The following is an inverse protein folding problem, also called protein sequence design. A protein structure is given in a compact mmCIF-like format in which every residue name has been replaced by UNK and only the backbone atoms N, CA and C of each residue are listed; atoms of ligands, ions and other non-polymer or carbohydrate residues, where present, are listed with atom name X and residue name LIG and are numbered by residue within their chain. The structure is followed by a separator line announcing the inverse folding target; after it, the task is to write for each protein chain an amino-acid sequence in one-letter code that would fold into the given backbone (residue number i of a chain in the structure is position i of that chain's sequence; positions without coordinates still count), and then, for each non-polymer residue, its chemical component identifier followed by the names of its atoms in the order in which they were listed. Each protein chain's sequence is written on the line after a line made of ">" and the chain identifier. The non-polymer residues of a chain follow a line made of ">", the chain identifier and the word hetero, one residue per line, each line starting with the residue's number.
data_IF_627871240399
#
_entry.id   IF_627871240399
#
_cell.length_a   1.000
_cell.length_b   1.000
_cell.length_c   1.000
_cell.angle_alpha   90.00
_cell.angle_beta   90.00
_cell.angle_gamma   90.00
#
_symmetry.space_group_name_H-M   'P 1'
#
loop_
_entity.id
_entity.type
_entity.pdbx_description
1 polymer ?
#
# COMPACT_ATOMS: atom_id res chain seq x y z
N UNK A 1 -38.43 19.82 48.31
CA UNK A 1 -36.95 20.34 48.44
C UNK A 1 -36.18 19.16 48.58
N UNK A 2 -36.01 17.82 49.33
CA UNK A 2 -35.17 17.55 49.36
C UNK A 2 -34.80 16.25 48.82
N UNK A 3 -35.42 15.98 47.47
CA UNK A 3 -35.46 14.30 46.52
C UNK A 3 -34.01 15.78 45.81
N UNK A 4 -33.69 16.75 45.63
CA UNK A 4 -33.44 17.84 44.62
C UNK A 4 -31.66 17.44 45.37
N UNK A 5 -31.87 17.65 46.62
CA UNK A 5 -30.11 17.66 47.35
C UNK A 5 -29.88 15.77 47.17
N UNK A 6 -30.48 14.86 47.23
CA UNK A 6 -29.74 13.87 46.69
C UNK A 6 -29.12 13.00 46.18
N UNK A 7 -30.02 13.67 45.00
CA UNK A 7 -29.58 13.26 43.37
C UNK A 7 -28.28 13.95 43.25
N UNK A 8 -27.69 15.43 44.06
CA UNK A 8 -26.84 16.00 43.25
C UNK A 8 -25.52 15.29 44.37
N UNK A 9 -25.78 14.66 45.00
CA UNK A 9 -24.76 13.99 46.25
C UNK A 9 -24.35 12.53 45.39
N UNK A 10 -25.19 11.86 45.14
CA UNK A 10 -25.23 10.67 44.06
C UNK A 10 -24.57 10.66 42.68
N UNK A 11 -24.80 12.20 41.99
CA UNK A 11 -23.75 12.42 41.10
C UNK A 11 -22.05 13.01 41.42
N UNK A 12 -22.50 13.43 42.32
CA UNK A 12 -20.64 13.51 42.87
C UNK A 12 -20.16 12.85 43.19
N UNK A 13 -20.36 11.76 44.26
CA UNK A 13 -19.87 10.58 44.56
C UNK A 13 -20.01 9.47 43.20
N UNK A 14 -20.49 9.42 42.03
CA UNK A 14 -20.00 8.38 41.37
C UNK A 14 -19.10 9.13 40.50
N UNK A 15 -18.99 10.40 40.11
CA UNK A 15 -17.69 11.15 39.60
C UNK A 15 -16.67 10.99 39.78
N UNK A 16 -16.48 11.42 41.39
CA UNK A 16 -15.53 11.08 42.42
C UNK A 16 -14.90 9.31 42.26
N UNK A 17 -15.76 8.69 42.45
CA UNK A 17 -15.44 6.98 42.07
C UNK A 17 -14.42 6.43 41.50
N UNK A 18 -14.78 7.22 39.80
CA UNK A 18 -14.46 6.62 38.73
C UNK A 18 -12.87 7.23 38.05
N UNK A 19 -12.21 8.01 39.26
CA UNK A 19 -10.97 8.43 39.00
C UNK A 19 -9.63 8.13 39.18
N UNK A 20 -9.66 6.93 40.12
CA UNK A 20 -8.35 6.72 41.03
C UNK A 20 -8.01 4.93 40.89
N UNK A 21 -8.06 4.36 39.81
CA UNK A 21 -7.79 3.04 39.65
C UNK A 21 -6.56 2.97 38.41
N UNK A 22 -5.86 3.82 37.73
CA UNK A 22 -5.09 3.72 36.71
C UNK A 22 -3.80 4.23 36.78
N UNK A 23 -2.99 3.80 38.10
CA UNK A 23 -1.68 3.61 37.77
C UNK A 23 -1.29 2.33 38.37
N UNK A 24 -0.05 1.78 37.86
CA UNK A 24 0.95 0.59 38.05
C UNK A 24 0.44 -0.62 37.31
N UNK A 25 -0.13 -0.89 36.04
CA UNK A 25 -0.23 -1.88 35.10
C UNK A 25 0.99 -1.20 34.15
N UNK A 26 1.84 -1.76 34.34
CA UNK A 26 3.06 -1.37 33.37
C UNK A 26 2.34 -1.72 31.59
N UNK A 27 2.04 -1.27 30.62
CA UNK A 27 1.84 -1.63 29.05
C UNK A 27 2.30 -2.76 29.15
N UNK A 28 1.43 -3.91 28.88
CA UNK A 28 1.61 -4.87 28.45
C UNK A 28 2.37 -4.63 26.89
N UNK A 29 3.14 -5.40 26.02
CA UNK A 29 3.31 -5.43 24.94
C UNK A 29 3.14 -6.56 24.32
N UNK A 30 1.33 -6.37 23.95
CA UNK A 30 0.69 -7.50 23.19
C UNK A 30 1.24 -7.86 21.79
N UNK A 31 2.03 -7.45 21.37
CA UNK A 31 2.48 -7.57 19.90
C UNK A 31 4.37 -7.43 20.07
N UNK A 32 4.97 -8.55 20.44
CA UNK A 32 6.44 -8.75 20.08
C UNK A 32 7.12 -8.94 18.85
N UNK A 33 7.48 -8.42 17.91
CA UNK A 33 8.33 -8.64 16.18
C UNK A 33 9.79 -8.79 16.56
N UNK A 34 10.31 -9.52 15.46
CA UNK A 34 11.15 -9.65 14.91
C UNK A 34 11.74 -8.01 14.97
N UNK A 35 13.35 -8.24 14.88
CA UNK A 35 14.14 -6.98 14.85
C UNK A 35 14.74 -7.05 13.34
N UNK A 36 13.89 -7.87 12.17
CA UNK A 36 14.37 -7.61 10.66
C UNK A 36 12.85 -7.52 10.11
N UNK A 37 13.07 -7.64 8.77
CA UNK A 37 12.28 -7.51 8.07
C UNK A 37 11.58 -8.82 7.97
N UNK A 38 9.96 -8.84 7.28
CA UNK A 38 9.28 -10.11 7.11
C UNK A 38 10.21 -10.58 5.77
N UNK A 39 10.39 -11.90 5.74
CA UNK A 39 11.13 -12.19 4.48
C UNK A 39 10.34 -12.87 3.36
N UNK A 40 9.16 -11.89 3.31
CA UNK A 40 8.21 -12.80 1.69
C UNK A 40 7.84 -11.02 1.08
N UNK A 41 7.29 -11.51 -0.02
CA UNK A 41 7.04 -10.63 -1.10
C UNK A 41 6.00 -9.28 -0.68
N UNK A 42 6.33 -8.22 -0.74
CA UNK A 42 5.34 -7.12 0.37
C UNK A 42 4.23 -7.53 0.98
N UNK A 43 4.53 -7.94 2.23
CA UNK A 43 3.02 -8.03 3.31
C UNK A 43 2.02 -7.40 3.14
N UNK A 44 0.95 -7.53 3.23
CA UNK A 44 -0.23 -6.19 3.77
C UNK A 44 0.34 -5.71 5.09
N UNK A 45 1.18 -4.51 4.94
CA UNK A 45 1.91 -3.89 5.69
C UNK A 45 0.40 -3.13 6.78
N UNK A 46 -0.89 -3.04 5.94
CA UNK A 46 -1.52 -2.66 6.60
C UNK A 46 -2.53 -3.79 8.04
N UNK A 47 -2.43 -4.80 7.64
CA UNK A 47 -2.77 -5.84 8.87
C UNK A 47 -2.06 -6.39 9.45
N UNK A 48 -0.88 -5.87 9.54
CA UNK A 48 0.04 -6.13 10.69
C UNK A 48 -0.47 -5.75 11.93
N UNK A 49 -0.29 -6.32 13.04
CA UNK A 49 -0.76 -5.70 13.89
C UNK A 49 0.41 -4.27 14.38
N UNK A 50 -0.03 -3.48 14.68
CA UNK A 50 0.76 -2.25 15.57
C UNK A 50 0.19 -1.73 17.16
N UNK A 51 0.63 -1.20 17.84
CA UNK A 51 0.67 -1.00 19.04
C UNK A 51 1.29 0.80 19.67
N UNK A 52 0.42 0.97 20.43
CA UNK A 52 1.06 2.51 20.81
C UNK A 52 2.25 2.06 21.89
N UNK A 53 3.53 3.38 21.50
CA UNK A 53 4.82 2.92 22.30
C UNK A 53 4.64 2.71 23.64
N UNK A 54 5.33 1.72 24.58
CA UNK A 54 5.17 1.20 25.99
C UNK A 54 5.74 3.24 26.42
N UNK A 55 5.07 3.50 27.50
CA UNK A 55 5.71 4.40 28.47
C UNK A 55 7.48 4.55 28.81
N UNK A 56 8.01 4.96 28.32
CA UNK A 56 9.45 4.89 28.74
C UNK A 56 10.13 4.01 27.98
N UNK A 57 9.78 3.88 26.54
CA UNK A 57 10.45 3.13 25.47
C UNK A 57 11.73 4.12 24.62
N UNK A 58 12.97 3.43 24.79
CA UNK A 58 13.42 4.22 24.29
C UNK A 58 14.25 3.24 23.02
N UNK A 59 14.56 3.55 21.99
CA UNK A 59 14.85 2.94 20.90
C UNK A 59 16.37 3.68 20.53
N UNK A 60 17.38 2.49 20.27
CA UNK A 60 18.34 2.55 19.98
C UNK A 60 18.83 2.20 18.36
N UNK A 61 18.02 1.81 18.25
CA UNK A 61 17.93 1.17 16.45
C UNK A 61 16.02 1.12 15.95
N UNK A 62 16.21 1.53 14.81
CA UNK A 62 15.43 1.66 13.91
C UNK A 62 15.75 0.88 12.60
N UNK A 63 15.02 -0.09 12.23
CA UNK A 63 15.09 -1.38 11.35
C UNK A 63 13.73 -1.09 10.26
N UNK A 64 14.02 -0.23 9.32
CA UNK A 64 13.53 -0.11 8.18
C UNK A 64 13.06 -1.19 6.94
N UNK A 65 12.41 -1.80 6.01
CA UNK A 65 12.12 -2.51 5.15
C UNK A 65 11.68 -2.08 3.85
N UNK A 66 12.02 -1.82 2.76
CA UNK A 66 11.77 -0.70 1.75
C UNK A 66 11.71 -2.13 0.41
N UNK A 67 10.91 -2.69 -0.07
CA UNK A 67 10.34 -3.39 -1.31
C UNK A 67 10.47 -2.52 -2.70
N UNK A 68 11.84 -2.42 -3.34
CA UNK A 68 12.60 -1.46 -4.06
C UNK A 68 12.23 -2.52 -5.40
N UNK A 69 12.25 -1.94 -6.72
CA UNK A 69 12.01 -2.73 -7.91
C UNK A 69 13.92 -2.48 -8.37
N UNK A 70 14.48 -3.21 -8.47
CA UNK A 70 16.33 -3.40 -8.86
C UNK A 70 16.38 -4.13 -9.96
N UNK A 71 17.20 -4.16 -11.26
CA UNK A 71 17.55 -5.10 -12.22
C UNK A 71 18.94 -5.31 -11.76
N UNK A 72 18.70 -6.84 -11.82
CA UNK A 72 19.50 -7.54 -11.57
C UNK A 72 20.30 -8.60 -12.77
N UNK A 73 21.73 -7.73 -13.04
CA UNK A 73 22.27 -8.46 -14.44
C UNK A 73 22.18 -9.58 -14.59
N UNK A 74 21.69 -10.35 -15.76
CA UNK A 74 21.35 -11.57 -16.33
C UNK A 74 20.28 -12.36 -15.79
N UNK A 75 19.03 -11.41 -14.59
CA UNK A 75 18.13 -12.29 -14.18
C UNK A 75 16.83 -11.63 -14.41
N UNK A 76 16.90 -10.36 -14.55
CA UNK A 76 15.94 -8.99 -15.08
C UNK A 76 15.70 -8.38 -13.92
N UNK A 77 14.11 -8.03 -14.18
CA UNK A 77 13.68 -6.70 -12.21
C UNK A 77 13.29 -7.94 -11.59
N UNK A 78 13.39 -7.57 -10.62
CA UNK A 78 13.33 -7.88 -9.33
C UNK A 78 12.71 -7.01 -8.22
N UNK A 79 11.93 -7.43 -7.32
CA UNK A 79 11.19 -6.62 -6.02
C UNK A 79 12.01 -7.14 -5.13
N UNK A 80 13.62 -6.40 -4.93
CA UNK A 80 14.45 -6.73 -3.68
C UNK A 80 13.72 -5.96 -2.67
N UNK A 81 13.76 -6.46 -1.77
CA UNK A 81 13.59 -6.08 -0.26
C UNK A 81 14.94 -5.50 0.76
N UNK A 82 15.47 -4.32 1.39
CA UNK A 82 16.19 -4.17 1.68
C UNK A 82 16.24 -3.52 3.00
N UNK A 83 16.88 -4.17 3.77
CA UNK A 83 16.55 -4.07 5.31
C UNK A 83 18.02 -3.02 5.67
N UNK A 84 17.57 -2.12 5.91
CA UNK A 84 18.16 -0.97 6.37
C UNK A 84 17.90 -0.20 8.05
N UNK A 85 19.19 -0.19 8.61
CA UNK A 85 19.82 -0.26 9.82
C UNK A 85 19.77 1.41 10.40
N UNK A 86 19.15 2.17 11.64
CA UNK A 86 19.65 3.30 11.62
C UNK A 86 20.25 3.24 13.38
N UNK A 87 21.34 3.36 13.72
CA UNK A 87 22.02 3.74 14.90
C UNK A 87 21.70 4.92 15.09
N UNK A 88 21.58 5.14 16.44
CA UNK A 88 21.26 6.89 16.88
C UNK A 88 20.48 7.41 17.18
N UNK A 89 20.07 8.51 17.63
CA UNK A 89 19.32 9.15 18.42
C UNK A 89 17.68 8.93 17.61
N UNK A 90 16.99 8.49 17.82
CA UNK A 90 15.27 8.63 16.93
C UNK A 90 14.83 9.53 17.90
N UNK A 91 15.28 10.78 18.51
CA UNK A 91 14.16 11.58 19.06
C UNK A 91 13.09 12.42 18.43
N UNK A 92 13.54 13.01 17.04
CA UNK A 92 12.55 13.51 16.62
C UNK A 92 11.27 12.72 15.95
N UNK A 93 11.46 11.24 15.41
CA UNK A 93 11.12 10.13 15.20
C UNK A 93 9.85 10.15 16.62
N UNK A 94 10.29 9.85 17.64
CA UNK A 94 9.49 9.56 18.99
C UNK A 94 8.83 10.42 19.35
N UNK A 95 9.00 11.87 18.82
CA UNK A 95 8.31 12.91 19.34
C UNK A 95 7.01 12.47 18.56
N UNK A 96 6.91 12.38 16.93
CA UNK A 96 6.07 12.22 16.36
C UNK A 96 5.24 11.00 16.87
N UNK A 97 5.80 10.26 16.39
CA UNK A 97 5.22 8.62 16.97
C UNK A 97 4.46 8.30 18.19
N UNK A 98 4.73 9.64 18.88
CA UNK A 98 4.29 9.77 20.59
C UNK A 98 2.43 10.80 20.54
N UNK A 99 2.73 11.19 19.30
CA UNK A 99 1.66 12.56 18.89
C UNK A 99 0.06 11.58 19.22
N UNK A 100 -0.51 11.99 20.21
CA UNK A 100 -2.05 11.82 20.02
C UNK A 100 -2.68 11.49 18.04
N UNK A 101 -3.59 10.65 17.77
CA UNK A 101 -4.20 10.71 16.31
C UNK A 101 -4.52 12.21 16.34
N UNK A 102 -5.10 12.58 15.52
CA UNK A 102 -5.97 14.02 15.51
C UNK A 102 -7.36 14.00 15.54
N UNK A 103 -8.23 13.18 15.70
CA UNK A 103 -9.39 12.72 16.32
C UNK A 103 -9.01 12.91 17.95
N UNK A 104 -8.46 12.26 18.18
CA UNK A 104 -8.21 12.39 19.85
C UNK A 104 -7.98 13.74 20.41
N UNK A 105 -7.04 14.48 19.51
CA UNK A 105 -6.90 16.31 19.93
C UNK A 105 -7.91 16.92 19.24
N UNK A 106 -9.59 16.36 18.95
CA UNK A 106 -10.34 17.32 18.42
C UNK A 106 -10.99 17.87 19.60
N UNK A 107 -11.97 19.09 19.67
CA UNK A 107 -12.23 19.61 20.65
C UNK A 107 -13.78 19.11 20.11
N UNK A 108 -14.52 18.97 21.33
CA UNK A 108 -15.78 18.53 21.44
C UNK A 108 -16.74 19.08 20.26
N UNK A 109 -16.70 20.18 20.28
CA UNK A 109 -17.91 20.96 19.44
C UNK A 109 -17.31 20.52 17.94
N UNK A 110 -16.13 20.22 17.84
CA UNK A 110 -15.43 19.56 16.36
C UNK A 110 -15.76 18.29 16.07
N UNK A 111 -15.70 17.57 16.96
CA UNK A 111 -16.43 15.60 17.30
C UNK A 111 -17.91 15.79 16.81
N UNK A 112 -18.39 16.75 17.66
CA UNK A 112 -19.87 16.72 17.27
C UNK A 112 -20.26 17.20 15.88
N UNK A 113 -19.48 18.05 15.47
CA UNK A 113 -19.88 18.71 13.42
C UNK A 113 -19.64 16.92 12.59
N UNK A 114 -18.39 16.92 12.77
CA UNK A 114 -17.89 14.83 12.10
C UNK A 114 -19.01 14.57 12.42
N UNK A 115 -19.62 14.15 13.37
CA UNK A 115 -20.69 12.89 14.03
C UNK A 115 -21.69 13.55 12.64
N UNK A 116 -22.27 14.77 13.11
CA UNK A 116 -23.97 14.76 12.25
C UNK A 116 -23.11 15.66 10.62
N UNK A 117 -22.08 16.00 10.05
CA UNK A 117 -22.24 16.25 8.81
C UNK A 117 -20.85 15.74 8.00
N UNK A 118 -20.50 14.30 8.64
CA UNK A 118 -19.48 13.87 8.13
C UNK A 118 -18.23 14.59 8.08
N UNK A 119 -17.35 13.85 7.56
CA UNK A 119 -15.72 14.15 7.14
C UNK A 119 -15.56 13.85 5.44
N UNK A 120 -15.27 14.64 4.76
CA UNK A 120 -14.96 14.98 3.47
C UNK A 120 -13.55 14.70 3.30
N UNK A 121 -12.71 13.29 2.91
CA UNK A 121 -11.43 12.73 2.92
C UNK A 121 -10.92 12.82 1.61
N UNK A 122 -9.74 13.56 1.38
CA UNK A 122 -9.45 13.19 -0.05
C UNK A 122 -8.77 11.65 0.18
N UNK A 123 -9.11 10.87 -1.31
CA UNK A 123 -9.14 9.80 -1.98
C UNK A 123 -7.43 9.40 -2.21
N UNK A 124 -6.30 10.02 -1.07
CA UNK A 124 -5.36 9.41 -1.48
C UNK A 124 -4.48 8.33 -0.81
N UNK A 125 -3.70 7.34 -1.38
CA UNK A 125 -2.87 6.24 -1.63
C UNK A 125 -1.83 6.74 -0.48
N UNK A 126 -1.54 6.37 0.30
CA UNK A 126 -0.11 6.22 0.88
C UNK A 126 0.88 5.29 1.26
N UNK A 127 2.17 5.04 0.83
CA UNK A 127 2.49 3.80 0.91
C UNK A 127 3.79 4.01 1.49
N UNK A 128 4.09 3.71 2.71
CA UNK A 128 5.31 4.31 3.58
C UNK A 128 6.23 2.55 3.89
N UNK A 129 7.21 2.56 4.00
CA UNK A 129 8.16 1.35 4.41
C UNK A 129 7.59 0.48 5.99
N UNK A 130 7.66 -0.55 6.02
CA UNK A 130 7.68 -1.38 7.50
C UNK A 130 8.84 -0.87 8.02
N UNK A 131 8.69 -0.52 9.02
CA UNK A 131 9.73 -0.01 10.33
C UNK A 131 9.62 -0.48 11.86
N UNK A 132 10.03 -1.04 12.54
CA UNK A 132 10.52 -1.25 13.31
C UNK A 132 11.15 -0.33 14.73
N UNK A 133 10.95 -0.35 15.72
CA UNK A 133 12.06 0.01 16.56
C UNK A 133 12.56 -0.95 18.09
N UNK A 134 13.58 -0.91 18.17
CA UNK A 134 14.34 -1.84 19.03
C UNK A 134 15.17 -1.01 20.05
N UNK A 135 14.91 -1.40 21.20
CA UNK A 135 15.49 -0.99 22.38
C UNK A 135 16.29 -1.62 23.06
N UNK A 136 17.12 -1.46 23.99
CA UNK A 136 18.37 -1.95 24.70
C UNK A 136 18.40 -2.81 25.34
N UNK A 137 17.68 -3.60 25.31
CA UNK A 137 16.81 -5.31 25.34
C UNK A 137 16.92 -6.16 24.07
N UNK A 138 16.45 -5.43 22.95
CA UNK A 138 16.31 -5.84 21.82
C UNK A 138 15.05 -6.59 21.69
N UNK A 139 14.27 -6.03 22.64
CA UNK A 139 12.89 -6.19 22.01
C UNK A 139 12.34 -4.89 20.81
N UNK A 140 11.50 -5.79 20.19
CA UNK A 140 10.92 -4.85 18.66
C UNK A 140 9.86 -4.29 18.41
N UNK A 141 9.19 -3.76 18.35
CA UNK A 141 8.24 -2.86 18.70
C UNK A 141 7.75 -2.28 16.66
N UNK A 142 6.77 -2.76 16.50
CA UNK A 142 6.13 -2.42 15.29
C UNK A 142 5.01 -0.93 15.43
N UNK A 143 5.45 0.50 15.82
CA UNK A 143 4.55 1.85 16.36
C UNK A 143 3.37 1.54 15.68
N UNK A 144 2.42 2.41 16.11
CA UNK A 144 1.25 3.10 15.44
C UNK A 144 2.03 4.04 15.28
N UNK A 145 1.35 4.59 14.02
CA UNK A 145 1.71 5.60 13.16
C UNK A 145 0.60 6.75 13.29
N UNK A 146 0.35 7.78 14.40
CA UNK A 146 0.31 8.93 14.31
C UNK A 146 -0.96 9.39 12.96
N UNK A 147 -2.45 9.29 12.66
CA UNK A 147 -2.77 9.82 11.74
C UNK A 147 -3.59 10.96 12.04
N UNK A 148 -3.81 11.59 10.74
CA UNK A 148 -5.11 12.73 10.37
C UNK A 148 -6.38 12.30 10.76
N UNK A 149 -7.77 13.39 10.99
CA UNK A 149 -8.74 12.75 11.11
C UNK A 149 -9.14 11.81 9.80
N UNK A 150 -8.65 11.78 8.66
CA UNK A 150 -9.02 11.21 7.46
C UNK A 150 -8.22 9.62 7.89
N UNK A 151 -7.57 9.37 8.89
CA UNK A 151 -6.73 7.99 9.17
C UNK A 151 -5.64 8.25 7.64
N UNK A 152 -5.26 9.41 7.59
CA UNK A 152 -4.25 9.50 7.04
C UNK A 152 -2.51 9.80 8.22
N UNK A 153 -1.46 9.09 7.71
CA UNK A 153 -0.47 9.26 8.26
C UNK A 153 -0.30 10.61 8.29
N UNK A 154 0.33 11.19 9.48
CA UNK A 154 1.00 12.45 10.04
C UNK A 154 1.82 12.63 8.91
N UNK A 155 2.56 13.73 8.10
CA UNK A 155 3.38 13.87 7.21
C UNK A 155 4.68 13.77 8.30
N UNK A 156 4.73 14.74 8.90
CA UNK A 156 6.30 14.77 9.76
C UNK A 156 6.11 13.53 10.24
N UNK A 157 5.57 13.00 10.78
CA UNK A 157 6.17 11.32 10.88
C UNK A 157 6.73 10.71 10.44
N UNK A 158 6.04 10.71 9.05
CA UNK A 158 7.31 9.70 7.91
C UNK A 158 8.35 10.95 7.21
N UNK A 159 8.05 12.13 7.33
CA UNK A 159 10.01 12.73 7.41
C UNK A 159 10.71 12.38 8.77
N UNK A 160 10.38 12.52 9.41
CA UNK A 160 11.26 12.24 10.81
C UNK A 160 11.68 10.57 10.51
N UNK A 161 11.00 9.49 9.56
CA UNK A 161 11.53 8.45 9.66
C UNK A 161 12.77 8.52 8.64
N UNK A 162 12.34 9.32 7.56
CA UNK A 162 12.98 9.31 6.09
C UNK A 162 14.47 10.09 6.58
N UNK A 163 14.60 10.97 7.53
CA UNK A 163 15.70 11.48 8.06
C UNK A 163 16.92 10.94 8.70
N UNK A 164 16.36 9.61 9.37
CA UNK A 164 17.34 8.58 10.27
C UNK A 164 18.35 8.78 9.30
N UNK A 165 19.44 8.33 9.16
CA UNK A 165 20.49 7.80 8.67
C UNK A 165 20.82 6.55 8.59
N UNK A 166 20.37 5.71 7.30
CA UNK A 166 20.19 4.45 7.36
C UNK A 166 21.54 3.86 6.99
N UNK A 167 21.49 2.39 7.38
CA UNK A 167 22.83 2.01 6.08
C UNK A 167 22.24 0.67 6.42
N UNK A 168 22.63 0.04 4.93
CA UNK A 168 22.16 -0.98 4.13
C UNK A 168 22.55 -2.32 5.32
N UNK A 169 22.08 -2.84 5.17
CA UNK A 169 22.02 -4.30 6.29
C UNK A 169 22.24 -5.54 5.43
N UNK A 170 20.56 -5.81 5.30
CA UNK A 170 20.59 -6.61 4.32
C UNK A 170 19.84 -6.49 3.10
N UNK A 171 20.30 -6.94 1.53
CA UNK A 171 19.48 -7.66 0.73
C UNK A 171 19.22 -8.64 0.15
N UNK A 172 17.88 -8.55 -0.60
CA UNK A 172 17.21 -9.89 -0.29
C UNK A 172 16.07 -10.17 -1.73
N UNK A 173 16.58 -10.21 -2.71
CA UNK A 173 15.69 -10.62 -4.26
C UNK A 173 14.26 -11.22 -3.43
N UNK A 174 13.20 -10.88 -3.56
CA UNK A 174 12.27 -11.45 -3.05
C UNK A 174 11.14 -12.18 -4.09
N UNK A 175 10.97 -11.36 -5.25
CA UNK A 175 9.74 -11.46 -6.22
C UNK A 175 10.19 -11.43 -7.29
N UNK A 176 10.50 -12.10 -8.04
CA UNK A 176 10.84 -11.32 -9.71
C UNK A 176 9.96 -10.49 -10.05
N UNK A 177 9.81 -9.58 -10.80
CA UNK A 177 9.08 -8.61 -11.46
C UNK A 177 8.62 -9.09 -13.09
N UNK A 178 10.64 -9.22 -13.63
CA UNK A 178 10.44 -8.74 -15.21
C UNK A 178 11.45 -10.34 -15.29
N UNK A 179 11.86 -11.00 -16.14
CA UNK A 179 12.70 -11.98 -16.54
C UNK A 179 13.31 -10.95 -16.93
N UNK A 180 14.97 -11.64 -17.53
CA UNK A 180 16.26 -10.98 -18.59
C UNK A 180 15.73 -11.53 -19.75
N UNK A 181 14.60 -12.21 -20.22
CA UNK A 181 14.08 -11.98 -21.66
C UNK A 181 13.35 -11.11 -21.82
N UNK A 182 12.29 -10.78 -20.83
CA UNK A 182 11.42 -9.81 -20.94
C UNK A 182 12.24 -8.45 -20.99
N UNK A 183 12.89 -8.12 -20.13
CA UNK A 183 13.62 -6.95 -19.98
C UNK A 183 14.79 -6.43 -21.04
N UNK A 184 15.06 -7.51 -21.82
CA UNK A 184 15.81 -6.96 -23.17
C UNK A 184 15.03 -7.27 -24.25
N UNK A 185 13.67 -8.04 -24.65
CA UNK A 185 12.72 -7.88 -25.05
C UNK A 185 12.23 -6.12 -25.15
N UNK A 186 11.97 -5.54 -24.03
CA UNK A 186 11.36 -4.50 -23.62
C UNK A 186 9.69 -5.11 -23.65
N UNK A 187 9.85 -5.61 -23.01
CA UNK A 187 8.14 -7.01 -22.47
C UNK A 187 8.19 -6.37 -21.31
N UNK A 188 9.01 -5.63 -20.79
CA UNK A 188 8.77 -5.40 -19.10
C UNK A 188 7.15 -4.64 -18.63
N UNK A 189 6.37 -4.88 -18.07
CA UNK A 189 5.36 -4.24 -17.79
C UNK A 189 5.08 -4.32 -16.07
N UNK A 190 5.33 -3.52 -15.39
CA UNK A 190 5.11 -3.70 -14.20
C UNK A 190 3.53 -3.74 -13.58
N UNK A 191 2.34 -3.46 -14.80
CA UNK A 191 1.07 -3.50 -14.08
C UNK A 191 0.29 -4.65 -15.08
N UNK A 192 1.12 -6.13 -15.06
CA UNK A 192 0.36 -7.28 -16.18
C UNK A 192 -1.27 -7.09 -15.72
N UNK A 193 -1.91 -6.97 -14.10
CA UNK A 193 -2.75 -7.35 -13.77
C UNK A 193 -3.51 -6.15 -12.74
N UNK A 194 -2.77 -4.90 -12.46
CA UNK A 194 -3.33 -4.35 -11.48
C UNK A 194 -4.70 -3.47 -11.66
N UNK A 195 -5.17 -3.21 -12.63
CA UNK A 195 -6.19 -2.63 -13.16
C UNK A 195 -7.42 -3.46 -12.67
N UNK A 196 -7.24 -4.94 -12.50
CA UNK A 196 -8.99 -5.67 -12.40
C UNK A 196 -9.39 -5.02 -11.17
N UNK A 197 -8.59 -4.90 -10.12
CA UNK A 197 -9.77 -4.85 -8.90
C UNK A 197 -9.88 -3.38 -8.71
N UNK A 198 -8.89 -2.30 -8.66
CA UNK A 198 -9.68 -0.75 -8.03
C UNK A 198 -10.12 0.40 -8.56
N UNK A 199 -10.67 -0.14 -9.90
CA UNK A 199 -11.20 0.90 -10.79
C UNK A 199 -12.55 0.05 -11.42
N UNK A 200 -12.87 -0.49 -11.01
CA UNK A 200 -14.50 -1.45 -11.54
C UNK A 200 -15.38 -0.52 -10.82
N UNK A 201 -16.12 0.35 -11.06
CA UNK A 201 -17.35 0.90 -10.41
C UNK A 201 -18.64 -0.19 -10.29
N UNK A 202 -18.86 -0.38 -9.15
CA UNK A 202 -20.00 -1.32 -8.95
C UNK A 202 -21.06 -0.86 -9.54
N UNK A 203 -20.97 0.17 -10.36
CA UNK A 203 -22.29 1.13 -10.65
C UNK A 203 -22.23 1.82 -11.93
N UNK A 204 -22.71 1.34 -13.33
CA UNK A 204 -22.62 2.04 -14.13
C UNK A 204 -23.89 1.26 -14.98
N UNK A 205 -25.04 2.04 -15.07
CA UNK A 205 -25.85 1.70 -16.09
C UNK A 205 -25.32 1.65 -17.76
N UNK A 206 -25.48 0.43 -18.28
CA UNK A 206 -24.75 0.53 -19.55
C UNK A 206 -25.42 1.45 -20.44
N UNK A 207 -24.32 2.28 -21.12
CA UNK A 207 -24.27 3.05 -22.32
C UNK A 207 -23.92 2.31 -23.05
N UNK A 208 -23.87 1.81 -24.16
CA UNK A 208 -23.22 1.17 -25.68
C UNK A 208 -22.39 2.34 -25.71
N UNK A 209 -21.17 2.35 -25.11
CA UNK A 209 -20.09 3.17 -25.65
C UNK A 209 -19.63 2.76 -27.15
N UNK A 210 -19.42 3.29 -28.51
CA UNK A 210 -19.11 2.97 -29.67
C UNK A 210 -17.64 2.55 -29.34
N UNK A 211 -16.62 1.87 -29.93
CA UNK A 211 -15.44 1.70 -30.08
C UNK A 211 -14.97 2.49 -30.75
N UNK A 212 -14.13 3.31 -30.46
CA UNK A 212 -12.79 4.44 -31.41
C UNK A 212 -11.98 4.37 -31.47
N UNK A 213 -10.83 4.37 -32.51
CA UNK A 213 -10.16 3.97 -32.51
C UNK A 213 -9.27 4.15 -32.00
N UNK A 214 -8.04 2.93 -31.20
CA UNK A 214 -7.25 2.97 -30.78
C UNK A 214 -6.52 4.13 -30.73
N UNK A 215 -5.57 4.22 -31.66
CA UNK A 215 -4.61 4.56 -32.26
C UNK A 215 -4.87 5.94 -33.27
N UNK A 216 -4.21 7.26 -33.18
CA UNK A 216 -5.07 8.45 -34.08
C UNK A 216 -4.14 9.26 -33.91
N UNK A 217 -2.97 9.36 -34.66
CA UNK A 217 -2.44 8.40 -36.23
C UNK A 217 -2.33 6.75 -35.77
N UNK A 218 -2.39 6.23 -36.28
CA UNK A 218 -1.80 4.87 -36.48
C UNK A 218 0.01 4.81 -36.04
N UNK A 219 0.25 3.81 -35.30
CA UNK A 219 1.82 3.72 -34.97
C UNK A 219 2.26 3.51 -36.50
N UNK A 220 3.53 3.62 -36.84
CA UNK A 220 4.33 3.05 -37.72
C UNK A 220 5.18 1.55 -37.41
N UNK A 221 4.81 1.12 -36.04
CA UNK A 221 5.45 -0.07 -35.74
C UNK A 221 4.72 -0.55 -34.25
N UNK A 222 4.84 -1.47 -34.18
CA UNK A 222 4.33 -2.28 -33.12
C UNK A 222 4.86 -3.31 -32.28
N UNK A 223 5.58 -3.13 -30.92
CA UNK A 223 6.05 -4.46 -30.46
C UNK A 223 5.24 -5.32 -29.41
N UNK A 224 4.98 -6.95 -30.22
CA UNK A 224 3.88 -7.17 -29.40
C UNK A 224 4.39 -8.65 -28.76
N UNK A 225 4.12 -8.51 -27.58
CA UNK A 225 4.89 -9.60 -26.93
C UNK A 225 3.88 -11.02 -26.66
N UNK A 226 4.02 -11.97 -26.81
CA UNK A 226 3.43 -13.03 -26.79
C UNK A 226 3.28 -13.91 -25.41
N UNK A 227 2.56 -14.01 -24.38
CA UNK A 227 2.68 -14.78 -23.20
C UNK A 227 2.34 -16.24 -23.25
N UNK A 228 3.12 -17.24 -22.83
CA UNK A 228 2.32 -18.42 -22.31
C UNK A 228 1.85 -18.50 -20.96
N UNK A 229 0.55 -18.51 -20.32
CA UNK A 229 0.21 -18.48 -19.18
C UNK A 229 0.22 -19.88 -19.17
N UNK A 230 0.52 -20.31 -17.34
CA UNK A 230 0.30 -21.40 -16.86
C UNK A 230 -0.38 -21.58 -15.43
N UNK A 231 -1.39 -22.15 -15.50
CA UNK A 231 -2.16 -22.62 -14.72
C UNK A 231 -1.64 -22.73 -13.09
N UNK A 232 -1.75 -22.53 -12.22
CA UNK A 232 -0.94 -22.75 -10.89
C UNK A 232 -2.04 -23.19 -10.01
N UNK A 233 -1.72 -23.89 -9.05
CA UNK A 233 -2.31 -24.91 -8.14
C UNK A 233 -3.15 -23.43 -7.27
N UNK A 234 -2.11 -22.39 -6.67
CA UNK A 234 -2.10 -21.02 -6.22
C UNK A 234 -3.32 -20.14 -6.55
N UNK A 235 -3.77 -20.52 -7.69
CA UNK A 235 -5.17 -19.41 -8.18
C UNK A 235 -4.70 -18.43 -8.82
N UNK A 236 -2.94 -18.10 -9.43
CA UNK A 236 -2.02 -17.03 -9.52
C UNK A 236 -1.56 -17.32 -11.04
N UNK A 237 -2.19 -17.11 -11.86
CA UNK A 237 -1.58 -18.15 -13.50
C UNK A 237 -0.01 -17.07 -13.19
N UNK A 238 1.20 -18.00 -13.64
CA UNK A 238 2.07 -17.46 -14.53
C UNK A 238 2.53 -17.56 -15.61
N UNK A 239 2.07 -15.90 -16.58
CA UNK A 239 2.46 -15.74 -17.80
C UNK A 239 4.26 -15.49 -18.02
N UNK A 240 4.52 -16.44 -19.34
CA UNK A 240 5.96 -16.58 -19.12
C UNK A 240 6.20 -15.79 -20.52
N UNK A 241 7.30 -15.05 -21.11
CA UNK A 241 7.20 -14.49 -22.27
C UNK A 241 7.94 -16.08 -23.57
N UNK A 242 6.86 -16.24 -24.40
CA UNK A 242 7.33 -16.84 -25.25
C UNK A 242 7.85 -16.52 -26.44
N UNK A 243 7.30 -15.22 -27.27
CA UNK A 243 7.88 -14.14 -28.56
C UNK A 243 8.21 -13.25 -28.16
N UNK A 244 8.55 -12.33 -29.39
CA UNK A 244 8.34 -10.98 -29.39
C UNK A 244 8.91 -10.61 -30.42
N UNK A 245 7.75 -9.90 -31.41
CA UNK A 245 7.73 -9.23 -32.79
C UNK A 245 7.65 -7.68 -32.66
N UNK A 246 8.28 -7.40 -33.93
CA UNK A 246 7.72 -6.08 -34.59
C UNK A 246 6.81 -6.07 -35.64
N UNK A 247 5.55 -5.66 -35.34
CA UNK A 247 4.59 -5.39 -36.32
C UNK A 247 4.95 -4.13 -37.02
N UNK A 248 4.69 -4.46 -38.54
CA UNK A 248 4.57 -3.17 -39.33
C UNK A 248 4.24 -3.35 -40.45
N UNK A 249 4.02 -2.07 -41.69
CA UNK A 249 2.77 -2.18 -42.70
C UNK A 249 1.84 -3.05 -42.68
N UNK A 250 1.48 -4.02 -43.45
CA UNK A 250 -0.22 -4.84 -43.45
C UNK A 250 -0.14 -5.56 -42.01
N UNK A 251 0.99 -6.37 -41.48
CA UNK A 251 0.42 -7.32 -40.53
C UNK A 251 0.00 -6.11 -39.65
N UNK A 252 0.93 -5.19 -39.30
CA UNK A 252 0.34 -4.01 -37.97
C UNK A 252 -1.46 -3.77 -38.51
N UNK A 253 -1.82 -3.13 -39.84
CA UNK A 253 -2.69 -2.88 -39.91
C UNK A 253 -3.60 -3.83 -39.91
N UNK A 254 -3.41 -5.18 -40.31
CA UNK A 254 -4.62 -5.90 -39.67
C UNK A 254 -4.58 -6.57 -38.18
N UNK A 255 -3.51 -6.32 -37.43
CA UNK A 255 -3.83 -6.25 -35.98
C UNK A 255 -4.63 -5.52 -35.30
N UNK A 256 -4.36 -3.66 -35.60
CA UNK A 256 -5.24 -2.98 -35.46
C UNK A 256 -6.54 -2.82 -35.79
N UNK A 257 -6.49 -3.38 -37.31
CA UNK A 257 -8.23 -3.71 -37.70
C UNK A 257 -8.98 -4.67 -36.74
N UNK A 258 -8.00 -5.40 -36.07
CA UNK A 258 -8.88 -6.93 -35.63
C UNK A 258 -9.48 -6.37 -34.39
N UNK A 259 -8.25 -5.45 -33.77
CA UNK A 259 -8.77 -4.79 -32.92
C UNK A 259 -9.99 -3.68 -32.37
N UNK A 260 -9.87 -2.95 -33.29
CA UNK A 260 -10.96 -2.17 -33.26
C UNK A 260 -12.34 -2.63 -33.90
N UNK A 261 -12.53 -4.18 -34.55
CA UNK A 261 -13.53 -4.68 -34.58
C UNK A 261 -13.54 -5.41 -33.95
N UNK A 262 -12.80 -6.26 -32.34
CA UNK A 262 -13.12 -6.88 -32.03
C UNK A 262 -14.46 -6.80 -31.19
N UNK A 263 -15.83 -7.64 -31.29
CA UNK A 263 -16.56 -7.84 -30.01
C UNK A 263 -16.73 -7.60 -28.87
N UNK A 264 -16.76 -6.66 -28.24
CA UNK A 264 -17.00 -6.29 -26.62
C UNK A 264 -17.22 -7.90 -25.87
N UNK A 265 -18.54 -8.08 -26.48
CA UNK A 265 -19.50 -9.05 -25.80
C UNK A 265 -18.71 -10.59 -25.30
N UNK A 266 -17.74 -11.07 -26.10
CA UNK A 266 -16.92 -11.99 -25.67
C UNK A 266 -15.57 -11.78 -24.79
N UNK A 267 -15.64 -11.16 -24.03
CA UNK A 267 -14.56 -11.25 -23.06
C UNK A 267 -15.65 -11.78 -21.66
N UNK A 268 -15.23 -13.15 -21.36
CA UNK A 268 -14.84 -13.41 -19.97
C UNK A 268 -14.52 -12.72 -18.81
N UNK A 269 -15.55 -12.69 -17.92
CA UNK A 269 -15.01 -11.74 -16.64
C UNK A 269 -13.76 -12.00 -16.52
N UNK A 270 -12.70 -12.39 -16.69
CA UNK A 270 -11.04 -12.39 -16.30
C UNK A 270 -10.42 -12.24 -17.30
N UNK A 271 -11.08 -11.98 -18.46
CA UNK A 271 -9.43 -11.54 -19.34
C UNK A 271 -8.65 -10.33 -19.02
N UNK A 272 -7.22 -10.10 -18.89
CA UNK A 272 -6.31 -9.24 -18.70
C UNK A 272 -6.28 -8.30 -20.00
N UNK A 273 -6.89 -6.67 -19.41
CA UNK A 273 -6.56 -5.89 -20.39
C UNK A 273 -4.69 -5.47 -21.17
N UNK A 274 -5.01 -5.80 -22.30
CA UNK A 274 -3.46 -5.53 -22.68
C UNK A 274 -2.55 -3.96 -22.21
N UNK A 275 -2.22 -3.60 -21.89
CA UNK A 275 -1.60 -2.74 -21.21
C UNK A 275 0.09 -2.61 -22.82
N UNK A 276 -0.16 -1.42 -23.78
CA UNK A 276 0.93 -1.29 -24.45
C UNK A 276 1.32 0.75 -23.43
N UNK A 277 2.97 0.69 -23.12
CA UNK A 277 3.20 1.41 -22.45
C UNK A 277 3.36 3.17 -22.45
N UNK A 278 2.48 3.41 -23.63
CA UNK A 278 2.17 5.13 -23.25
C UNK A 278 0.63 5.15 -24.13
N UNK A 279 -0.24 4.01 -24.04
CA UNK A 279 -1.58 4.97 -24.47
C UNK A 279 -2.66 3.54 -24.31
N UNK A 280 -3.40 3.70 -23.37
CA UNK A 280 -4.91 2.70 -22.58
C UNK A 280 -5.73 2.08 -23.65
N UNK A 281 -5.69 0.65 -23.91
CA UNK A 281 -6.26 0.09 -24.89
C UNK A 281 -7.42 -0.24 -24.09
N UNK A 282 -8.49 0.51 -24.12
CA UNK A 282 -10.39 0.09 -24.15
C UNK A 282 -10.81 -1.28 -24.82
N UNK A 283 -9.80 -2.58 -24.25
CA UNK A 283 -10.91 -3.62 -25.14
C UNK A 283 -11.49 -4.33 -23.95
N UNK A 284 -12.91 -4.43 -23.73
CA UNK A 284 -13.84 -4.71 -22.66
C UNK A 284 -13.61 -3.60 -21.92
N UNK A 285 -14.58 -2.55 -22.05
CA UNK A 285 -15.75 -2.34 -20.94
C UNK A 285 -16.47 -2.84 -20.02
N UNK A 286 -16.34 -3.14 -18.88
CA UNK A 286 -17.75 -3.68 -17.91
C UNK A 286 -17.54 -2.63 -16.53
#
# INVERSE_FOLDING_TARGET
>A
MHALRIVLVVLAVMILIRSDNRMDEAPRLDHVVTASCPGRSSPDLLSMPRQALPYGFVPIEVVRCRWISQYLPGKGRWEVLNEEHATGPATELMTELRRPPARAQASPLLKLRWFFEGIRCPAIGYTFDYFVLVDSSGRAVLPDVPTSVCGKPFPSALDALDRLSYQLTKQLPVRRIESEKEFRAGCGDEIRDLFLSFFQPKSSRTRRASARPLWNPAPQGLRVCVYRTSHKLTGINEATLESTRILKGSNLNTLLTALDNSPATDCPSHHPRARQSRTWARGCDE
#
